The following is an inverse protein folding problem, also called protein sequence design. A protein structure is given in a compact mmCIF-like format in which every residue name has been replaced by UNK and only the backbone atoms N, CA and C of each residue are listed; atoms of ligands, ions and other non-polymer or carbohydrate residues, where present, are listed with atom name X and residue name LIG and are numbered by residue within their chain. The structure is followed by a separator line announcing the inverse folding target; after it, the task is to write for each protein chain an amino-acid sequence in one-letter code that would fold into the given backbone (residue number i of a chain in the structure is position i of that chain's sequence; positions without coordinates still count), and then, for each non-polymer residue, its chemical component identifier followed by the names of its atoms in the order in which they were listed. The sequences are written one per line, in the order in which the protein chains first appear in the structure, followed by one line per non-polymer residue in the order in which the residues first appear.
data_IF_848927819366
#
_entry.id   IF_848927819366
#
_cell.length_a   1.000
_cell.length_b   1.000
_cell.length_c   1.000
_cell.angle_alpha   90.00
_cell.angle_beta   90.00
_cell.angle_gamma   90.00
#
_symmetry.space_group_name_H-M   'P 1'
#
loop_
_entity.id
_entity.type
_entity.pdbx_description
1 polymer ?
#
# COMPACT_ATOMS: atom_id res chain seq x y z
N UNK A 1 -22.25 43.88 10.27
CA UNK A 1 -22.69 43.59 9.36
C UNK A 1 -20.92 43.66 8.54
N UNK A 2 -20.58 43.13 7.80
CA UNK A 2 -19.95 42.49 6.58
C UNK A 2 -19.33 41.35 7.79
N UNK A 3 -19.25 39.93 7.03
CA UNK A 3 -19.08 38.97 5.97
C UNK A 3 -17.61 38.60 5.69
N UNK A 4 -17.05 37.70 5.20
CA UNK A 4 -17.09 36.39 5.11
C UNK A 4 -15.39 36.01 4.76
N UNK A 5 -15.51 34.82 5.15
CA UNK A 5 -14.19 34.02 4.45
C UNK A 5 -14.51 32.91 5.01
N UNK A 6 -15.14 31.98 4.86
CA UNK A 6 -15.26 30.67 4.80
C UNK A 6 -14.13 30.08 3.56
N UNK A 7 -13.00 29.26 3.37
CA UNK A 7 -13.20 28.40 2.77
C UNK A 7 -12.13 27.22 3.10
N UNK A 8 -12.93 25.70 3.53
CA UNK A 8 -12.93 24.48 3.06
C UNK A 8 -11.57 23.79 3.00
N UNK A 9 -10.78 22.98 4.01
CA UNK A 9 -10.41 21.96 3.59
C UNK A 9 -10.97 20.18 4.32
N UNK A 10 -11.96 19.79 3.34
CA UNK A 10 -12.71 18.49 3.63
C UNK A 10 -12.33 17.48 2.58
N UNK A 11 -11.11 16.43 3.28
CA UNK A 11 -10.71 15.65 2.50
C UNK A 11 -11.04 14.60 3.15
N UNK A 12 -12.09 14.29 1.93
CA UNK A 12 -12.47 12.98 1.38
C UNK A 12 -11.61 11.34 2.60
N UNK A 13 -13.02 10.54 2.92
CA UNK A 13 -13.47 9.08 2.87
C UNK A 13 -12.54 8.73 2.04
N UNK A 14 -11.69 8.17 1.19
CA UNK A 14 -11.80 7.02 0.39
C UNK A 14 -10.42 6.01 1.42
N UNK A 15 -10.97 5.80 2.84
CA UNK A 15 -10.42 5.06 3.15
C UNK A 15 -9.90 2.99 2.92
N UNK A 16 -11.03 3.16 2.78
CA UNK A 16 -11.59 1.24 2.29
C UNK A 16 -10.87 0.57 1.21
N UNK A 17 -9.70 1.22 0.90
CA UNK A 17 -9.32 0.29 0.04
C UNK A 17 -7.64 0.53 -0.29
N UNK A 18 -7.26 2.04 0.34
CA UNK A 18 -5.72 2.66 0.91
C UNK A 18 -5.53 2.06 2.35
N UNK A 19 -6.19 1.13 3.58
CA UNK A 19 -5.58 1.22 4.17
C UNK A 19 -5.07 -0.54 4.71
N UNK A 20 -5.81 -1.38 3.67
CA UNK A 20 -5.67 -2.84 3.41
C UNK A 20 -3.78 -2.71 3.02
N UNK A 21 -3.93 -2.38 2.01
CA UNK A 21 -2.47 -2.31 1.52
C UNK A 21 -1.31 -2.46 2.82
N UNK A 22 -1.17 -1.48 3.81
CA UNK A 22 -0.32 -1.31 4.62
C UNK A 22 -1.08 -1.55 6.42
N UNK A 23 -2.51 -1.55 6.69
CA UNK A 23 -3.05 -1.84 8.00
C UNK A 23 -2.53 -2.56 8.82
N UNK A 24 -1.29 -3.49 8.57
CA UNK A 24 -0.96 -4.23 9.18
C UNK A 24 0.64 -4.55 9.91
N UNK A 25 1.11 -3.24 9.93
CA UNK A 25 2.50 -2.19 10.02
C UNK A 25 2.98 -2.93 8.99
N UNK A 26 2.92 -3.16 7.73
CA UNK A 26 3.41 -3.32 6.30
C UNK A 26 4.33 -2.24 6.01
N UNK A 27 4.02 -0.79 6.58
CA UNK A 27 4.70 0.36 6.35
C UNK A 27 6.09 0.60 7.27
N UNK A 28 5.90 0.04 8.21
CA UNK A 28 6.82 0.34 9.09
C UNK A 28 8.35 -0.16 8.75
N UNK A 29 7.92 -1.91 8.37
CA UNK A 29 8.59 -2.83 7.82
C UNK A 29 9.08 -2.23 6.39
N UNK A 30 8.52 -2.01 5.94
CA UNK A 30 9.17 -1.35 4.20
C UNK A 30 9.93 -0.40 4.50
N UNK A 31 9.59 0.93 5.67
CA UNK A 31 10.52 1.85 5.55
C UNK A 31 11.42 1.67 6.07
N UNK A 32 11.65 0.48 7.21
CA UNK A 32 12.93 0.31 8.04
C UNK A 32 13.67 -0.64 6.77
N UNK A 33 12.97 -1.76 6.00
CA UNK A 33 13.84 -1.96 5.07
C UNK A 33 14.45 -1.15 3.91
N UNK A 34 13.35 -0.18 3.52
CA UNK A 34 14.60 0.99 2.65
C UNK A 34 15.77 1.34 3.76
N UNK A 35 15.83 2.14 4.88
CA UNK A 35 16.63 2.50 5.78
C UNK A 35 17.98 1.73 5.92
N UNK A 36 17.64 0.21 6.02
CA UNK A 36 18.70 -0.93 6.27
C UNK A 36 19.62 -0.53 4.59
N UNK A 37 19.15 -0.43 3.86
CA UNK A 37 19.85 -0.57 2.13
C UNK A 37 20.94 0.61 2.44
N UNK A 38 20.52 2.16 2.97
CA UNK A 38 21.21 3.22 3.06
C UNK A 38 20.35 3.92 4.10
N UNK A 39 21.28 4.86 4.49
CA UNK A 39 20.52 6.16 5.58
C UNK A 39 19.95 7.23 4.67
N UNK A 40 18.81 7.16 4.74
CA UNK A 40 17.61 8.13 4.45
C UNK A 40 17.38 8.89 5.16
N UNK A 41 16.71 9.90 4.25
CA UNK A 41 15.47 11.24 4.52
C UNK A 41 14.13 10.75 4.25
N UNK A 42 13.34 11.17 5.25
CA UNK A 42 11.91 11.19 5.13
C UNK A 42 11.54 11.02 3.45
N UNK A 43 11.86 12.09 2.78
CA UNK A 43 11.28 12.64 1.56
C UNK A 43 12.22 11.39 0.36
N UNK A 44 13.24 10.94 0.72
CA UNK A 44 13.28 10.26 -0.27
C UNK A 44 12.95 8.28 0.06
N UNK A 45 12.65 8.21 1.16
CA UNK A 45 11.73 7.05 1.49
C UNK A 45 10.47 7.17 0.99
N UNK A 46 10.05 8.51 0.92
CA UNK A 46 8.30 8.68 0.02
C UNK A 46 8.91 8.35 -1.33
N UNK A 47 9.60 9.13 -1.79
CA UNK A 47 10.02 8.52 -3.36
C UNK A 47 10.34 7.47 -3.80
N UNK A 48 10.75 6.49 -3.10
CA UNK A 48 11.38 5.53 -3.46
C UNK A 48 10.28 4.40 -3.27
N UNK A 49 9.38 4.33 -1.94
CA UNK A 49 8.07 4.19 -1.80
C UNK A 49 7.04 3.90 -3.06
N UNK A 50 7.41 5.50 -3.46
CA UNK A 50 6.46 5.76 -4.68
C UNK A 50 6.87 4.92 -6.23
N UNK A 51 7.86 4.94 -6.51
CA UNK A 51 8.82 4.14 -6.99
C UNK A 51 8.71 2.37 -7.25
N UNK A 52 8.61 2.02 -5.92
CA UNK A 52 8.37 0.43 -5.86
C UNK A 52 6.84 0.31 -6.02
N UNK A 53 6.03 1.09 -5.50
CA UNK A 53 4.42 0.60 -5.71
C UNK A 53 4.05 1.33 -6.90
N UNK A 54 5.06 2.09 -7.76
CA UNK A 54 4.17 2.65 -9.34
C UNK A 54 3.34 3.77 -9.23
N UNK A 55 2.52 4.45 -10.05
CA UNK A 55 1.77 5.55 -10.52
C UNK A 55 0.34 5.01 -9.72
N UNK A 56 0.25 3.89 -9.17
CA UNK A 56 -1.64 3.44 -8.59
C UNK A 56 -0.77 4.28 -7.25
N UNK A 57 0.21 4.57 -6.18
CA UNK A 57 0.37 5.15 -4.94
C UNK A 57 1.62 5.93 -4.41
N UNK A 58 1.67 6.99 -3.96
CA UNK A 58 2.54 7.85 -3.43
C UNK A 58 2.37 7.96 -1.80
N UNK A 59 2.94 7.63 -0.93
CA UNK A 59 2.93 7.92 0.41
C UNK A 59 2.80 9.19 0.97
N UNK A 60 1.91 9.75 1.74
CA UNK A 60 1.90 11.07 2.46
C UNK A 60 2.71 11.19 3.10
N UNK A 61 3.29 12.27 3.56
CA UNK A 61 4.34 12.83 4.58
C UNK A 61 3.27 12.36 5.44
N UNK A 62 2.20 12.63 6.01
CA UNK A 62 1.30 12.53 7.34
C UNK A 62 1.61 10.95 7.52
N UNK A 63 1.82 10.47 6.41
CA UNK A 63 2.21 8.75 6.90
C UNK A 63 3.25 8.42 7.10
N UNK A 64 4.29 9.08 6.12
CA UNK A 64 5.97 8.53 6.29
C UNK A 64 6.36 9.19 7.95
N UNK A 65 6.15 10.53 8.30
CA UNK A 65 7.01 11.33 9.13
C UNK A 65 6.14 10.35 10.80
N UNK A 66 5.17 10.40 11.06
CA UNK A 66 4.59 8.68 12.02
C UNK A 66 5.17 7.81 11.92
N UNK A 67 5.65 7.15 10.91
CA UNK A 67 6.03 5.73 10.86
C UNK A 67 7.28 6.20 11.48
N UNK A 68 8.43 6.59 10.53
CA UNK A 68 9.71 7.08 11.30
C UNK A 68 9.87 7.60 12.62
N UNK A 69 8.77 8.34 13.49
CA UNK A 69 9.12 8.32 14.69
C UNK A 69 8.51 7.24 15.47
N UNK A 70 7.71 6.31 14.93
CA UNK A 70 7.02 5.35 15.60
C UNK A 70 8.39 4.26 15.16
N UNK A 71 9.22 4.45 14.39
CA UNK A 71 10.51 3.38 14.63
C UNK A 71 11.60 3.42 15.44
N UNK A 72 11.39 4.75 15.38
CA UNK A 72 12.52 5.48 16.16
C UNK A 72 12.54 5.56 17.65
N UNK A 73 11.04 5.73 18.39
CA UNK A 73 10.42 5.26 19.54
C UNK A 73 10.94 3.24 19.73
N UNK A 74 10.66 2.90 18.93
CA UNK A 74 10.92 1.60 18.85
C UNK A 74 12.76 1.20 19.12
N UNK A 75 13.44 2.22 18.83
CA UNK A 75 14.72 1.79 18.76
C UNK A 75 15.55 1.10 17.54
N UNK A 76 14.08 0.93 16.78
CA UNK A 76 14.64 0.34 15.43
C UNK A 76 15.14 1.35 14.63
N UNK A 77 15.41 2.46 14.62
CA UNK A 77 16.27 3.44 13.92
C UNK A 77 16.50 4.50 14.51
N UNK A 78 17.75 4.92 14.46
CA UNK A 78 18.29 6.79 14.53
C UNK A 78 18.59 7.88 13.86
N UNK A 79 18.65 9.11 14.33
CA UNK A 79 18.98 9.75 13.46
C UNK A 79 20.95 10.13 13.36
N UNK A 80 21.08 9.75 11.78
CA UNK A 80 22.42 9.86 11.44
C UNK A 80 23.16 11.34 11.50
N UNK A 81 21.87 12.30 11.46
CA UNK A 81 22.27 13.35 11.55
C UNK A 81 21.14 14.31 11.46
N UNK A 82 21.13 15.16 12.76
CA UNK A 82 19.97 15.85 13.51
C UNK A 82 19.26 16.63 12.68
N UNK A 83 19.92 17.74 12.04
CA UNK A 83 19.85 18.91 11.11
C UNK A 83 19.21 18.49 10.05
N UNK A 84 20.02 17.34 9.47
CA UNK A 84 19.70 16.71 8.39
C UNK A 84 18.30 16.22 8.37
N UNK A 85 17.90 15.19 9.31
CA UNK A 85 16.96 14.25 9.52
C UNK A 85 17.06 13.13 8.89
N UNK A 86 18.50 12.67 8.93
CA UNK A 86 18.73 11.74 8.00
C UNK A 86 18.73 10.45 9.12
N UNK A 87 18.04 9.57 8.85
CA UNK A 87 17.87 8.14 9.27
C UNK A 87 18.85 6.36 9.31
N UNK A 88 19.23 6.21 9.99
CA UNK A 88 20.14 4.70 9.86
C UNK A 88 19.25 3.56 10.97
N UNK A 89 19.26 2.70 10.52
CA UNK A 89 18.81 1.18 10.95
C UNK A 89 20.27 1.16 12.35
N UNK A 90 19.18 0.93 13.35
CA UNK A 90 20.13 0.44 13.93
C UNK A 90 20.74 -1.41 14.36
N UNK A 91 21.72 -1.77 15.39
CA UNK A 91 21.54 -2.98 15.29
C UNK A 91 20.14 -4.36 15.76
N UNK A 92 19.05 -3.39 16.80
CA UNK A 92 17.77 -4.16 16.88
C UNK A 92 17.39 -4.00 15.95
N UNK A 93 17.19 -3.03 15.20
CA UNK A 93 16.30 -2.78 13.94
C UNK A 93 16.52 -3.88 12.81
N UNK A 94 18.23 -4.24 12.94
CA UNK A 94 18.47 -5.43 11.52
C UNK A 94 18.25 -6.80 12.54
N UNK A 95 18.18 -7.05 14.00
CA UNK A 95 17.53 -8.46 14.17
C UNK A 95 15.99 -8.55 13.83
N UNK A 96 15.15 -7.17 14.02
CA UNK A 96 13.89 -7.00 14.00
C UNK A 96 13.47 -7.11 12.08
N UNK A 97 14.03 -6.86 11.24
CA UNK A 97 13.82 -7.30 9.67
C UNK A 97 14.66 -8.66 9.96
N UNK A 98 15.52 -9.48 10.38
CA UNK A 98 15.80 -10.64 10.59
C UNK A 98 14.65 -11.50 10.61
N UNK A 99 13.76 -11.29 12.31
CA UNK A 99 12.60 -12.05 12.66
C UNK A 99 11.71 -11.46 11.60
N UNK A 100 11.12 -10.76 10.92
CA UNK A 100 10.21 -10.02 9.72
C UNK A 100 10.16 -10.67 8.77
N UNK A 101 11.85 -11.36 8.25
CA UNK A 101 11.98 -11.59 6.66
C UNK A 101 11.06 -12.18 5.94
N UNK A 102 10.04 -13.29 6.08
CA UNK A 102 9.25 -13.67 5.45
C UNK A 102 8.01 -12.48 5.51
N UNK A 103 7.89 -12.41 6.16
CA UNK A 103 6.92 -11.00 6.59
C UNK A 103 7.00 -10.00 5.11
N UNK A 104 8.54 -9.65 5.21
CA UNK A 104 9.23 -8.58 4.04
C UNK A 104 9.09 -9.33 2.91
N UNK A 105 9.31 -10.68 2.57
CA UNK A 105 9.73 -11.19 0.90
C UNK A 105 7.65 -11.28 0.65
N UNK A 106 6.85 -11.93 1.59
CA UNK A 106 5.43 -11.48 1.11
C UNK A 106 5.44 -9.49 1.01
N UNK A 107 5.35 -9.26 1.62
CA UNK A 107 5.19 -7.44 1.14
C UNK A 107 5.80 -7.22 -0.02
N UNK A 108 7.34 -7.61 -0.33
CA UNK A 108 7.77 -6.99 -2.00
C UNK A 108 7.53 -7.51 -3.18
N UNK A 109 7.30 -9.05 -2.54
CA UNK A 109 5.96 -9.76 -3.83
C UNK A 109 5.22 -9.19 -4.38
N UNK A 110 4.25 -8.83 -3.33
CA UNK A 110 2.75 -8.39 -3.52
C UNK A 110 3.01 -7.16 -4.01
N UNK A 111 4.26 -5.64 -4.04
CA UNK A 111 4.08 -4.86 -4.49
C UNK A 111 5.05 -5.29 -6.14
N UNK A 112 5.59 -6.08 -6.09
CA UNK A 112 6.25 -6.46 -7.25
C UNK A 112 5.39 -6.69 -8.52
N UNK A 113 4.42 -7.97 -7.91
CA UNK A 113 2.96 -7.80 -9.17
C UNK A 113 2.43 -6.59 -9.35
N UNK A 114 1.98 -5.84 -8.46
CA UNK A 114 1.17 -5.09 -8.30
C UNK A 114 1.67 -3.98 -9.68
N UNK A 115 3.49 -3.68 -9.61
CA UNK A 115 3.68 -2.92 -10.24
C UNK A 115 3.78 -3.51 -11.60
N UNK A 116 3.72 -4.51 -11.82
CA UNK A 116 4.61 -6.07 -13.36
C UNK A 116 2.84 -5.44 -13.73
N UNK A 117 1.78 -5.90 -12.85
CA UNK A 117 0.36 -5.46 -13.40
C UNK A 117 0.27 -3.73 -14.18
N UNK A 118 0.50 -2.62 -13.01
CA UNK A 118 0.26 -1.37 -13.31
C UNK A 118 1.32 -0.87 -14.76
N UNK A 119 2.90 -1.37 -14.64
CA UNK A 119 3.76 -1.28 -15.61
C UNK A 119 3.49 -1.63 -16.81
N UNK A 120 3.00 -2.65 -16.97
CA UNK A 120 2.64 -3.67 -18.56
C UNK A 120 2.03 -3.14 -19.70
N UNK A 121 2.05 -2.47 -20.29
CA UNK A 121 1.47 -2.48 -21.68
C UNK A 121 1.38 -3.60 -22.75
N UNK A 122 1.92 -4.64 -22.06
CA UNK A 122 1.25 -6.08 -22.67
C UNK A 122 0.13 -6.53 -21.92
N UNK A 123 0.06 -5.81 -20.20
CA UNK A 123 -1.03 -6.46 -19.38
C UNK A 123 -2.25 -6.22 -19.64
N UNK A 124 -2.24 -4.90 -19.99
CA UNK A 124 -3.51 -3.24 -20.30
C UNK A 124 -4.93 -4.47 -20.56
N UNK A 125 -4.80 -5.15 -21.28
CA UNK A 125 -6.37 -6.61 -21.61
C UNK A 125 -6.83 -6.62 -20.07
N UNK A 126 -5.50 -7.36 -19.37
CA UNK A 126 -5.93 -7.82 -18.31
C UNK A 126 -6.60 -7.60 -16.90
N UNK A 127 -5.58 -6.31 -17.10
CA UNK A 127 -6.25 -4.85 -15.80
C UNK A 127 -7.54 -4.34 -16.88
N UNK A 128 -7.99 -3.95 -17.28
CA UNK A 128 -9.03 -3.40 -17.87
C UNK A 128 -10.43 -4.47 -17.54
N UNK A 129 -9.86 -5.85 -18.19
CA UNK A 129 -10.64 -7.06 -17.60
C UNK A 129 -10.85 -7.08 -15.97
N UNK A 130 -10.15 -7.19 -14.95
CA UNK A 130 -9.99 -6.61 -13.63
C UNK A 130 -10.84 -5.59 -12.84
N UNK A 131 -10.41 -4.53 -13.86
CA UNK A 131 -11.53 -3.14 -13.05
C UNK A 131 -12.55 -3.17 -13.86
N UNK A 132 -12.78 -3.88 -14.66
CA UNK A 132 -14.33 -4.02 -15.03
C UNK A 132 -15.12 -4.83 -14.36
N UNK A 133 -14.39 -6.22 -13.91
CA UNK A 133 -15.01 -7.41 -12.85
C UNK A 133 -15.30 -6.50 -11.09
N UNK A 134 -14.46 -5.50 -11.07
CA UNK A 134 -14.14 -4.96 -9.56
C UNK A 134 -15.38 -4.26 -9.75
N UNK A 135 -15.67 -3.57 -11.11
CA UNK A 135 -16.74 -2.55 -11.01
C UNK A 135 -18.55 -3.03 -10.71
N UNK A 136 -18.21 -4.17 -11.54
CA UNK A 136 -19.27 -5.02 -12.11
C UNK A 136 -19.83 -5.27 -10.55
N UNK A 137 -19.05 -6.10 -9.99
CA UNK A 137 -18.95 -6.53 -8.44
C UNK A 137 -19.95 -5.13 -7.69
N UNK A 138 -19.01 -4.39 -7.43
CA UNK A 138 -19.30 -3.04 -6.78
C UNK A 138 -20.51 -2.66 -6.70
N UNK A 139 -20.90 -2.42 -7.95
CA UNK A 139 -22.34 -2.34 -8.43
C UNK A 139 -23.49 -2.88 -7.92
N UNK A 140 -22.92 -4.18 -8.07
CA UNK A 140 -24.04 -5.48 -7.54
C UNK A 140 -24.31 -5.82 -5.93
N UNK A 141 -23.19 -5.50 -5.37
CA UNK A 141 -22.45 -5.45 -3.75
C UNK A 141 -23.82 -4.33 -2.90
N UNK A 142 -23.43 -2.62 -3.83
CA UNK A 142 -24.41 -1.21 -3.72
C UNK A 142 -25.44 -1.46 -3.85
N UNK A 143 -26.40 -2.52 -5.15
CA UNK A 143 -27.78 -2.31 -5.28
C UNK A 143 -28.48 -3.35 -4.01
N UNK A 144 -29.12 -2.70 -3.10
CA UNK A 144 -29.74 -3.09 -2.20
C UNK A 144 -30.43 -5.03 -2.92
N UNK A 145 -30.03 -5.61 -1.69
CA UNK A 145 -30.65 -7.01 -1.52
C UNK A 145 -30.52 -8.18 -2.32
N UNK A 146 -29.02 -8.32 -2.12
CA UNK A 146 -28.26 -9.46 -2.79
C UNK A 146 -29.12 -11.13 -2.52
N UNK A 147 -29.62 -12.00 -3.45
CA UNK A 147 -30.20 -12.94 -2.57
C UNK A 147 -28.97 -14.20 -2.43
N UNK A 148 -29.06 -14.78 -1.63
CA UNK A 148 -27.84 -15.84 -0.94
C UNK A 148 -27.75 -16.64 -2.28
N UNK A 149 -28.44 -17.13 -3.23
CA UNK A 149 -27.96 -17.58 -4.55
C UNK A 149 -27.19 -17.23 -5.77
N UNK A 150 -27.62 -15.60 -5.45
CA UNK A 150 -26.66 -15.12 -6.41
C UNK A 150 -25.33 -14.90 -6.01
N UNK A 151 -25.25 -14.50 -4.51
CA UNK A 151 -23.83 -14.76 -3.87
C UNK A 151 -23.11 -16.16 -4.03
N UNK A 152 -23.49 -17.28 -4.12
CA UNK A 152 -23.08 -18.74 -4.85
C UNK A 152 -22.81 -18.23 -6.00
N UNK A 153 -23.69 -18.09 -6.75
CA UNK A 153 -23.24 -18.07 -8.30
C UNK A 153 -22.22 -16.85 -8.95
N UNK A 154 -21.81 -15.86 -8.32
CA UNK A 154 -20.56 -14.76 -8.23
C UNK A 154 -20.03 -15.45 -7.88
N UNK A 155 -19.74 -16.25 -6.81
CA UNK A 155 -18.32 -17.21 -6.02
C UNK A 155 -18.02 -17.77 -7.14
N UNK A 156 -18.91 -19.02 -7.19
CA UNK A 156 -18.40 -19.85 -8.48
C UNK A 156 -17.90 -19.86 -10.28
N UNK A 157 -18.61 -18.41 -10.38
CA UNK A 157 -18.18 -17.62 -11.38
C UNK A 157 -16.50 -17.01 -11.46
N UNK A 158 -16.19 -16.88 -10.47
CA UNK A 158 -15.12 -16.25 -10.15
C UNK A 158 -14.22 -17.03 -10.12
N UNK A 159 -14.15 -18.31 -9.14
CA UNK A 159 -13.56 -19.79 -9.13
C UNK A 159 -13.53 -19.96 -10.20
N UNK A 160 -14.38 -20.10 -11.01
CA UNK A 160 -14.24 -20.59 -12.47
C UNK A 160 -13.20 -20.21 -13.16
N UNK A 161 -13.40 -19.03 -13.48
CA UNK A 161 -12.42 -18.07 -13.82
C UNK A 161 -10.77 -18.40 -13.26
N UNK A 162 -10.42 -18.30 -11.87
CA UNK A 162 -9.37 -18.48 -11.70
C UNK A 162 -8.64 -20.34 -11.70
N UNK A 163 -9.69 -21.06 -11.78
CA UNK A 163 -9.33 -22.67 -12.15
C UNK A 163 -8.73 -22.32 -13.32
N UNK A 164 -9.67 -22.03 -14.61
CA UNK A 164 -9.00 -21.81 -16.14
C UNK A 164 -8.04 -20.89 -16.22
N UNK A 165 -7.90 -20.45 -15.70
CA UNK A 165 -6.39 -18.81 -15.53
C UNK A 165 -5.17 -19.92 -15.31
N UNK A 166 -5.51 -20.63 -14.06
CA UNK A 166 -4.38 -21.39 -13.31
C UNK A 166 -4.05 -22.73 -14.46
N UNK A 167 -4.64 -23.01 -15.30
CA UNK A 167 -4.38 -24.04 -16.25
C UNK A 167 -3.65 -23.75 -17.34
N UNK A 168 -3.71 -22.41 -17.65
CA UNK A 168 -2.89 -22.55 -19.01
C UNK A 168 -1.18 -21.78 -18.70
#
# INVERSE_FOLDING_TARGET
MKQQSEQHHAEHHRSGRRGRLFEAGRMKLLVLHLIQQNPKHGYEIIKEISDLVGDGYTPSAGTIYPTLTSLEEMNLINLLDVERKQYQITEFGNAYLTEQQDKLKELLEKLRLRREIHSNDELIEIHRAMENLKTALRLKLNSAGLQQEQIYQIAEKIDQAAVAIGRL
#
